data_IF_983657107786
#
_entry.id   IF_983657107786
#
_cell.length_a   1.000
_cell.length_b   1.000
_cell.length_c   1.000
_cell.angle_alpha   90.00
_cell.angle_beta   90.00
_cell.angle_gamma   90.00
#
_symmetry.space_group_name_H-M   'P 1'
#
loop_
_entity.id
_entity.type
_entity.pdbx_description
1 polymer ?
#
# COMPACT_ATOMS: atom_id res chain seq x y z
N UNK A 1 -16.45 1.53 -13.13
CA UNK A 1 -15.18 1.76 -13.28
C UNK A 1 -15.08 3.18 -11.66
N UNK A 2 -13.87 2.92 -11.28
CA UNK A 2 -13.96 3.49 -9.67
C UNK A 2 -12.16 4.37 -10.44
N UNK A 3 -12.83 5.35 -10.62
CA UNK A 3 -11.64 6.40 -11.07
C UNK A 3 -11.19 7.41 -9.74
N UNK A 4 -9.51 6.75 -9.43
CA UNK A 4 -9.01 7.35 -8.53
C UNK A 4 -8.26 8.31 -8.98
N UNK A 5 -8.34 9.43 -8.32
CA UNK A 5 -7.56 10.91 -8.88
C UNK A 5 -5.98 10.84 -8.18
N UNK A 6 -4.91 10.60 -8.91
CA UNK A 6 -3.80 10.95 -8.59
C UNK A 6 -3.45 12.28 -8.05
N UNK A 7 -3.23 12.40 -6.94
CA UNK A 7 -2.30 13.55 -6.33
C UNK A 7 -1.26 13.84 -6.33
N UNK A 8 -0.77 15.23 -6.93
CA UNK A 8 0.48 15.35 -6.43
C UNK A 8 1.14 15.72 -5.65
N UNK A 9 2.43 14.62 -4.70
CA UNK A 9 2.98 14.45 -4.02
C UNK A 9 3.50 15.63 -3.24
N UNK A 10 3.47 17.16 -3.82
CA UNK A 10 4.05 18.40 -3.33
C UNK A 10 3.04 18.89 -3.33
N UNK A 11 1.32 18.26 -3.18
CA UNK A 11 0.56 19.19 -2.95
C UNK A 11 0.05 18.68 -1.29
N UNK A 12 -0.71 19.54 -0.70
CA UNK A 12 -0.85 18.20 1.30
C UNK A 12 -2.01 17.51 0.54
N UNK A 13 -1.63 16.51 0.99
CA UNK A 13 -1.95 14.84 1.32
C UNK A 13 -2.05 14.24 2.20
N UNK A 14 -2.76 13.46 2.43
CA UNK A 14 -2.91 12.49 3.78
C UNK A 14 -2.62 11.51 3.75
N UNK A 15 -2.28 10.38 2.39
CA UNK A 15 -1.49 9.32 2.02
C UNK A 15 -1.00 9.46 0.85
N UNK A 16 -0.15 8.79 0.25
CA UNK A 16 0.39 8.19 -0.59
C UNK A 16 0.77 6.76 -1.08
N UNK A 17 0.31 6.49 -2.23
CA UNK A 17 0.14 4.92 -2.49
C UNK A 17 1.64 4.87 -3.02
N UNK A 18 2.49 3.72 -2.36
CA UNK A 18 3.77 3.89 -2.49
C UNK A 18 3.91 2.11 -2.95
N UNK A 19 3.07 1.17 -2.85
CA UNK A 19 2.96 0.22 -3.75
C UNK A 19 1.65 -0.28 -3.93
N UNK A 20 1.57 -0.91 -5.09
CA UNK A 20 0.88 -1.77 -5.82
C UNK A 20 1.12 -3.19 -6.58
N UNK A 21 0.78 -4.23 -5.73
CA UNK A 21 1.41 -5.67 -5.76
C UNK A 21 0.58 -6.79 -6.10
N UNK A 22 0.44 -7.59 -7.02
CA UNK A 22 -0.31 -8.98 -7.44
C UNK A 22 -0.34 -9.68 -6.10
N UNK A 23 -1.17 -10.19 -5.48
CA UNK A 23 -1.44 -10.89 -4.22
C UNK A 23 -1.66 -12.73 -4.59
N UNK A 24 -1.03 -13.76 -4.36
CA UNK A 24 -1.47 -14.71 -4.87
C UNK A 24 -2.83 -15.17 -3.93
N UNK A 25 -3.74 -16.10 -4.53
CA UNK A 25 -5.05 -16.47 -3.44
C UNK A 25 -4.66 -17.67 -2.43
N UNK A 26 -4.20 -16.92 -1.41
CA UNK A 26 -3.93 -17.71 -0.45
C UNK A 26 -5.39 -17.33 0.84
N UNK A 27 -5.25 -18.21 1.90
CA UNK A 27 -6.40 -18.08 3.11
C UNK A 27 -5.57 -16.86 4.07
N UNK A 28 -4.37 -16.38 4.18
CA UNK A 28 -4.19 -15.42 5.07
C UNK A 28 -3.32 -14.22 4.10
N UNK A 29 -4.48 -13.66 3.27
CA UNK A 29 -4.15 -12.47 2.47
C UNK A 29 -3.56 -11.42 3.26
N UNK A 30 -4.38 -11.21 4.37
CA UNK A 30 -3.47 -9.93 5.40
C UNK A 30 -2.47 -10.29 5.88
N UNK A 31 -1.93 -11.52 5.78
CA UNK A 31 -0.33 -11.84 6.17
C UNK A 31 0.58 -10.79 5.12
N UNK A 32 -0.08 -11.54 4.23
CA UNK A 32 1.15 -11.59 2.11
C UNK A 32 0.99 -9.94 2.20
N UNK A 33 -0.61 -9.32 2.51
CA UNK A 33 -0.28 -7.61 1.91
C UNK A 33 0.64 -6.72 3.14
N UNK A 34 0.63 -7.47 4.08
CA UNK A 34 2.19 -6.92 5.60
C UNK A 34 3.10 -7.02 5.05
N UNK A 35 3.39 -8.49 4.36
CA UNK A 35 4.39 -8.90 3.87
C UNK A 35 4.95 -7.90 2.55
N UNK A 36 4.72 -7.48 2.13
CA UNK A 36 4.71 -6.74 0.91
C UNK A 36 4.59 -5.22 0.61
N UNK A 37 3.74 -4.83 1.80
CA UNK A 37 3.92 -3.22 2.15
C UNK A 37 5.02 -3.15 3.26
N UNK A 38 5.60 -3.90 4.00
CA UNK A 38 6.82 -4.07 4.82
C UNK A 38 7.79 -3.99 4.02
N UNK A 39 7.93 -5.04 2.94
CA UNK A 39 9.11 -4.64 1.99
C UNK A 39 8.95 -3.42 0.96
N UNK A 40 8.48 -3.53 0.41
CA UNK A 40 7.51 -2.06 0.33
C UNK A 40 8.43 -0.89 0.83
N UNK A 41 7.76 -0.70 1.53
CA UNK A 41 8.27 0.92 2.53
C UNK A 41 9.68 1.18 2.63
N UNK A 42 10.59 -0.06 2.40
CA UNK A 42 11.84 -0.06 2.73
C UNK A 42 12.19 0.10 1.51
N UNK A 43 11.78 -0.31 0.80
CA UNK A 43 12.25 0.06 -1.37
C UNK A 43 11.64 1.44 -2.06
N UNK A 44 10.51 1.69 -0.87
CA UNK A 44 9.95 3.58 -1.29
C UNK A 44 10.71 4.61 -0.35
N UNK A 45 10.95 4.24 0.62
CA UNK A 45 11.63 5.26 1.53
C UNK A 45 12.81 5.27 2.25
N UNK A 46 13.46 3.83 2.13
CA UNK A 46 14.66 3.65 2.75
C UNK A 46 15.08 3.28 4.25
N UNK A 47 13.71 3.48 4.88
CA UNK A 47 13.06 2.96 6.38
C UNK A 47 13.15 1.81 6.28
N UNK A 48 13.32 0.84 7.41
CA UNK A 48 12.97 -0.24 7.82
C UNK A 48 11.47 0.03 8.88
N UNK A 49 10.99 -0.42 9.19
CA UNK A 49 9.36 -0.96 10.70
C UNK A 49 10.21 -1.64 11.51
N UNK A 50 10.42 -1.43 12.90
CA UNK A 50 9.82 -0.43 13.13
C UNK A 50 10.81 0.59 13.54
N UNK A 51 9.58 1.87 14.03
CA UNK A 51 10.33 3.15 14.16
C UNK A 51 10.26 4.35 12.98
N UNK A 52 9.49 4.07 11.92
CA UNK A 52 9.49 5.28 10.86
C UNK A 52 8.49 6.67 11.36
N UNK A 53 8.49 7.46 11.11
CA UNK A 53 7.72 8.35 11.61
C UNK A 53 6.09 8.07 10.75
N UNK A 54 5.79 7.19 10.40
CA UNK A 54 4.70 6.82 8.80
C UNK A 54 3.69 5.82 9.94
N UNK A 55 2.69 5.09 9.47
CA UNK A 55 1.94 4.68 9.37
C UNK A 55 1.44 3.74 8.45
N UNK A 56 1.44 2.58 8.26
CA UNK A 56 0.96 1.84 7.03
C UNK A 56 -0.48 1.47 7.24
N UNK A 57 -1.34 1.15 6.03
CA UNK A 57 -2.40 0.83 6.16
C UNK A 57 -2.51 0.41 3.98
N UNK A 58 -3.48 -0.25 4.11
CA UNK A 58 -3.49 -1.12 2.75
C UNK A 58 -5.11 -1.37 1.99
N UNK A 59 -5.32 -1.12 1.29
CA UNK A 59 -6.59 -1.77 0.50
C UNK A 59 -6.73 -3.12 -0.20
N UNK A 60 -7.27 -4.09 -0.56
CA UNK A 60 -7.24 -4.72 -1.20
C UNK A 60 -8.53 -4.77 -2.32
N UNK A 61 -7.74 -4.75 -3.35
CA UNK A 61 -8.29 -4.95 -4.69
C UNK A 61 -8.79 -6.30 -5.26
N UNK A 62 -9.85 -7.05 -4.78
CA UNK A 62 -10.16 -8.32 -4.57
C UNK A 62 -11.22 -8.74 -6.07
N UNK A 63 -10.45 -9.16 -6.94
CA UNK A 63 -11.44 -9.67 -7.88
C UNK A 63 -12.21 -11.43 -7.09
N UNK A 64 -13.59 -10.99 -6.40
CA UNK A 64 -13.84 -12.03 -5.61
C UNK A 64 -14.14 -13.57 -6.25
N UNK A 65 -13.94 -14.02 -7.38
CA UNK A 65 -13.81 -14.92 -8.42
C UNK A 65 -12.44 -15.69 -7.98
N UNK A 66 -12.58 -16.24 -7.09
CA UNK A 66 -11.29 -17.61 -6.21
C UNK A 66 -11.75 -18.21 -6.61
N UNK A 67 -12.27 -18.54 -7.42
CA UNK A 67 -12.22 -19.88 -8.38
C UNK A 67 -10.99 -20.22 -8.37
N UNK A 68 -9.66 -21.53 -8.69
CA UNK A 68 -8.76 -22.30 -8.53
C UNK A 68 -7.78 -21.80 -10.14
N UNK A 69 -8.68 -21.06 -11.21
CA UNK A 69 -8.14 -20.54 -12.26
C UNK A 69 -7.19 -19.10 -12.78
N UNK A 70 -7.43 -18.60 -11.17
CA UNK A 70 -6.80 -17.22 -10.96
C UNK A 70 -5.99 -17.54 -10.21
N UNK A 71 -4.30 -17.79 -10.63
CA UNK A 71 -2.84 -17.22 -9.57
C UNK A 71 -3.03 -16.08 -8.50
N UNK A 72 -3.74 -14.93 -8.94
CA UNK A 72 -3.65 -13.59 -8.78
C UNK A 72 -4.81 -12.68 -8.74
N UNK A 73 -5.76 -13.41 -7.60
CA UNK A 73 -7.37 -12.55 -7.58
C UNK A 73 -7.08 -11.26 -7.26
N UNK A 74 -6.32 -10.76 -6.73
CA UNK A 74 -6.01 -9.59 -5.87
C UNK A 74 -4.83 -8.62 -6.10
N UNK A 75 -5.34 -7.40 -5.88
CA UNK A 75 -4.23 -6.56 -5.98
C UNK A 75 -3.69 -5.83 -4.20
N UNK A 76 -2.69 -5.69 -3.63
CA UNK A 76 -2.66 -5.22 -2.56
C UNK A 76 -2.26 -3.95 -3.22
N UNK A 77 -2.83 -2.10 -2.90
CA UNK A 77 -2.60 -1.02 -2.56
C UNK A 77 -2.10 -0.42 -1.74
N UNK A 78 -0.32 -0.67 -0.95
CA UNK A 78 0.00 -0.12 0.08
C UNK A 78 0.13 1.49 0.37
N UNK A 79 -0.59 2.17 1.37
CA UNK A 79 -0.49 3.80 1.51
C UNK A 79 0.45 3.82 2.76
N UNK A 80 1.16 5.11 2.99
CA UNK A 80 1.73 5.38 3.53
C UNK A 80 1.49 7.17 3.87
N UNK A 81 1.24 7.03 5.17
CA UNK A 81 0.61 8.36 6.13
C UNK A 81 2.08 8.74 7.19
N UNK A 82 1.68 9.74 7.18
CA UNK A 82 1.85 10.01 8.85
C UNK A 82 1.24 9.37 9.83
N UNK A 83 2.51 8.84 10.78
CA UNK A 83 1.90 8.39 12.09
C UNK A 83 0.89 9.32 13.00
N UNK A 84 0.85 10.93 12.92
CA UNK A 84 0.24 10.95 13.86
C UNK A 84 -0.85 11.61 13.52
N UNK A 85 -1.24 11.20 11.88
CA UNK A 85 -2.11 11.56 10.77
C UNK A 85 -2.60 12.89 10.44
N UNK A 86 -1.02 13.81 10.43
CA UNK A 86 -0.86 14.84 9.65
C UNK A 86 -0.66 14.75 8.01
N UNK A 87 -1.02 15.93 7.43
CA UNK A 87 -1.17 16.14 6.57
C UNK A 87 0.35 16.11 5.82
N UNK A 88 0.85 15.75 4.41
CA UNK A 88 1.86 15.75 4.13
C UNK A 88 1.58 16.82 3.26
N UNK A 89 3.30 17.56 2.69
CA UNK A 89 3.34 18.29 1.67
C UNK A 89 4.16 17.85 0.86
N UNK A 90 4.98 16.78 0.83
CA UNK A 90 6.00 16.01 0.34
C UNK A 90 5.99 14.52 0.22
N UNK A 91 6.33 14.32 -1.05
CA UNK A 91 6.66 12.51 -0.69
C UNK A 91 7.64 12.05 0.10
N UNK A 92 7.25 10.79 0.55
CA UNK A 92 8.26 10.05 1.72
C UNK A 92 9.78 9.27 0.91
N UNK A 93 9.25 9.44 -0.85
CA UNK A 93 10.01 8.70 -1.82
C UNK A 93 11.61 9.14 -1.75
N UNK A 94 12.06 8.04 -1.98
CA UNK A 94 13.95 8.36 -1.95
C UNK A 94 14.92 8.53 -3.19
#
# INVERSE_FOLDING_TARGET
>A
MVTVTVVDCSQPHLAEVFLRANIPVDAAVTGIANQRCEAGLMEYTGLATPGTPFAISYLIDSEQDRTSNNPYPSTVICLLQDAQGQTRTASARR
#
